data_IF_858483385590
#
_entry.id   IF_858483385590
#
_cell.length_a   1.000
_cell.length_b   1.000
_cell.length_c   1.000
_cell.angle_alpha   90.00
_cell.angle_beta   90.00
_cell.angle_gamma   90.00
#
_symmetry.space_group_name_H-M   'P 1'
#
loop_
_entity.id
_entity.type
_entity.pdbx_description
1 polymer ?
#
# COMPACT_ATOMS: atom_id res chain seq x y z
N UNK A 1 -15.24 7.07 -28.95
CA UNK A 1 -13.80 6.36 -29.19
C UNK A 1 -13.30 6.95 -27.55
N UNK A 2 -13.74 8.67 -27.49
CA UNK A 2 -13.10 9.24 -26.22
C UNK A 2 -14.04 8.68 -25.09
N UNK A 3 -14.59 8.79 -25.27
CA UNK A 3 -15.67 7.76 -23.62
C UNK A 3 -15.19 6.63 -23.13
N UNK A 4 -14.84 5.86 -23.87
CA UNK A 4 -14.50 4.26 -23.63
C UNK A 4 -12.98 4.53 -22.72
N UNK A 5 -12.14 5.23 -23.12
CA UNK A 5 -10.40 5.35 -22.57
C UNK A 5 -10.77 6.22 -20.75
N UNK A 6 -11.42 7.05 -20.87
CA UNK A 6 -11.54 7.94 -19.73
C UNK A 6 -12.50 6.73 -18.58
N UNK A 7 -13.25 6.24 -19.19
CA UNK A 7 -13.97 5.13 -18.49
C UNK A 7 -13.25 4.30 -17.50
N UNK A 8 -12.52 3.17 -18.69
CA UNK A 8 -11.30 2.24 -18.29
C UNK A 8 -9.58 3.14 -17.54
N UNK A 9 -9.73 4.55 -17.53
CA UNK A 9 -8.41 5.03 -16.49
C UNK A 9 -9.36 5.11 -15.25
N UNK A 10 -10.65 5.68 -14.91
CA UNK A 10 -11.53 6.39 -13.92
C UNK A 10 -11.14 4.44 -13.16
N UNK A 11 -12.03 3.66 -14.25
CA UNK A 11 -11.77 1.95 -13.65
C UNK A 11 -10.47 1.62 -13.11
N UNK A 12 -9.47 1.64 -13.62
CA UNK A 12 -7.91 1.24 -12.64
C UNK A 12 -7.58 2.57 -12.03
N UNK A 13 -8.02 3.41 -11.57
CA UNK A 13 -8.20 4.79 -10.60
C UNK A 13 -8.56 3.82 -9.15
N UNK A 14 -9.49 3.55 -9.59
CA UNK A 14 -10.63 2.91 -8.30
C UNK A 14 -9.78 1.55 -7.99
N UNK A 15 -9.55 0.80 -8.84
CA UNK A 15 -9.03 -0.17 -8.63
C UNK A 15 -8.02 -0.39 -7.29
N UNK A 16 -6.79 0.95 -8.15
CA UNK A 16 -5.97 1.32 -7.47
C UNK A 16 -6.07 2.06 -5.90
N UNK A 17 -6.72 2.80 -5.70
CA UNK A 17 -7.39 2.87 -4.67
C UNK A 17 -7.96 1.86 -3.59
N UNK A 18 -8.85 1.23 -4.25
CA UNK A 18 -9.29 -0.10 -3.13
C UNK A 18 -8.57 -0.96 -2.67
N UNK A 19 -7.47 -1.24 -3.82
CA UNK A 19 -5.93 -2.17 -3.16
C UNK A 19 -5.73 -1.27 -2.07
N UNK A 20 -5.21 -0.19 -1.72
CA UNK A 20 -4.75 0.92 -0.98
C UNK A 20 -5.44 0.70 0.22
N UNK A 21 -6.70 0.59 0.29
CA UNK A 21 -7.85 1.18 1.25
C UNK A 21 -7.74 -0.60 1.61
N UNK A 22 -7.81 -1.35 0.57
CA UNK A 22 -7.59 -2.99 1.80
C UNK A 22 -6.10 -3.06 2.21
N UNK A 23 -5.08 -2.41 1.98
CA UNK A 23 -3.80 -2.77 2.75
C UNK A 23 -4.09 -2.22 4.15
N UNK A 24 -4.53 -0.72 3.64
CA UNK A 24 -4.98 -0.22 5.60
C UNK A 24 -5.53 -1.30 6.12
N UNK A 25 -6.48 -1.65 5.69
CA UNK A 25 -7.49 -2.99 6.47
C UNK A 25 -6.79 -3.69 7.06
N UNK A 26 -5.82 -4.40 5.82
CA UNK A 26 -5.27 -5.21 6.40
C UNK A 26 -4.22 -5.21 8.12
N UNK A 27 -3.70 -4.28 7.73
CA UNK A 27 -2.68 -3.45 8.48
C UNK A 27 -3.70 -3.48 10.05
N UNK A 28 -4.60 -2.35 9.48
CA UNK A 28 -5.51 -2.40 11.23
C UNK A 28 -6.19 -3.50 11.74
N UNK A 29 -6.71 -4.25 10.82
CA UNK A 29 -7.21 -5.90 11.67
C UNK A 29 -5.85 -6.12 12.15
N UNK A 30 -4.57 -6.38 11.30
CA UNK A 30 -3.18 -7.26 12.54
C UNK A 30 -3.07 -6.37 13.60
N UNK A 31 -3.36 -5.01 13.88
CA UNK A 31 -3.07 -4.45 15.06
C UNK A 31 -3.98 -4.59 16.24
N UNK A 32 -5.39 -5.33 15.58
CA UNK A 32 -6.48 -5.61 16.68
C UNK A 32 -6.14 -7.20 16.29
N UNK A 33 -5.71 -7.87 15.89
CA UNK A 33 -5.67 -9.34 16.14
C UNK A 33 -4.19 -9.48 17.42
N UNK A 34 -3.34 -8.25 16.82
CA UNK A 34 -2.35 -8.09 17.83
C UNK A 34 -2.47 -7.59 19.35
N UNK A 35 -3.22 -6.93 19.10
CA UNK A 35 -3.90 -6.36 20.92
C UNK A 35 -5.03 -7.40 21.62
N UNK A 36 -5.66 -8.24 20.76
CA UNK A 36 -6.12 -9.23 21.36
C UNK A 36 -5.71 -10.46 21.76
N UNK A 37 -4.85 -10.71 21.05
CA UNK A 37 -3.07 -11.79 21.56
C UNK A 37 -2.60 -11.52 22.85
N UNK A 38 -2.07 -10.02 22.88
CA UNK A 38 -1.36 -9.35 23.95
C UNK A 38 -2.40 -9.51 25.31
N UNK A 39 -3.20 -8.61 24.97
CA UNK A 39 -4.03 -9.06 25.96
C UNK A 39 -4.78 -10.98 26.57
N UNK A 40 -4.95 -11.46 25.81
CA UNK A 40 -4.79 -12.68 26.23
C UNK A 40 -3.13 -13.11 26.92
N UNK A 41 -2.53 -13.27 26.46
CA UNK A 41 -1.38 -13.54 27.00
C UNK A 41 -0.92 -13.05 28.32
N UNK A 42 -1.29 -11.65 28.46
CA UNK A 42 -1.30 -10.71 29.90
C UNK A 42 -2.05 -11.85 30.99
N UNK A 43 -3.29 -12.08 30.59
CA UNK A 43 -3.98 -13.04 31.23
C UNK A 43 -3.18 -14.16 31.73
N UNK A 44 -2.58 -14.53 31.24
CA UNK A 44 -2.02 -15.83 30.87
C UNK A 44 -0.48 -15.89 31.36
N UNK A 45 0.05 -15.00 31.74
CA UNK A 45 1.03 -14.65 32.21
C UNK A 45 2.61 -15.24 31.04
N UNK A 46 2.28 -14.80 29.73
CA UNK A 46 2.69 -15.65 29.08
C UNK A 46 3.96 -14.29 28.28
N UNK A 47 4.60 -14.55 27.74
CA UNK A 47 6.17 -13.54 27.22
C UNK A 47 5.08 -13.00 25.90
N UNK A 48 4.76 -11.46 26.40
CA UNK A 48 4.29 -10.44 25.40
C UNK A 48 4.87 -10.14 24.21
N UNK A 49 6.42 -10.18 24.13
CA UNK A 49 7.59 -9.92 23.34
C UNK A 49 7.00 -9.93 22.02
N UNK A 50 6.55 -11.35 21.86
CA UNK A 50 6.18 -11.90 19.98
C UNK A 50 5.49 -11.18 19.38
N UNK A 51 3.99 -10.88 20.36
CA UNK A 51 2.60 -10.49 20.04
C UNK A 51 2.95 -8.93 19.56
N UNK A 52 4.24 -8.05 19.97
CA UNK A 52 4.33 -7.01 19.36
C UNK A 52 4.85 -6.99 18.03
N UNK A 53 5.18 -7.92 17.70
CA UNK A 53 6.19 -8.00 16.02
C UNK A 53 4.88 -8.28 15.07
N UNK A 54 3.64 -8.33 15.56
CA UNK A 54 2.92 -9.22 14.81
C UNK A 54 2.49 -7.96 13.04
N UNK A 55 2.34 -6.47 14.11
CA UNK A 55 2.05 -5.43 13.04
C UNK A 55 2.92 -4.75 12.45
N UNK A 56 4.19 -4.96 13.25
CA UNK A 56 5.32 -4.77 11.88
C UNK A 56 5.43 -5.44 10.57
N UNK A 57 5.18 -6.72 10.92
CA UNK A 57 5.47 -7.65 10.03
C UNK A 57 4.16 -7.43 8.75
N UNK A 58 2.86 -7.24 9.40
CA UNK A 58 1.38 -7.09 8.59
C UNK A 58 2.39 -5.28 8.01
N UNK A 59 2.45 -5.00 8.63
CA UNK A 59 3.17 -3.44 7.95
C UNK A 59 4.24 -3.37 6.56
N UNK A 60 5.26 -4.29 6.71
CA UNK A 60 5.90 -4.71 5.94
C UNK A 60 5.22 -5.64 5.10
N UNK A 61 4.61 -6.33 5.42
CA UNK A 61 3.75 -7.29 4.41
C UNK A 61 2.76 -6.70 3.28
N UNK A 62 2.03 -5.56 3.70
CA UNK A 62 1.47 -4.88 3.16
C UNK A 62 2.23 -3.92 2.08
N UNK A 63 3.34 -3.26 2.56
CA UNK A 63 4.13 -2.44 1.59
C UNK A 63 4.64 -3.18 0.52
N UNK A 64 5.27 -4.38 0.89
CA UNK A 64 5.55 -5.55 -0.36
C UNK A 64 4.51 -5.68 -1.04
N UNK A 65 3.21 -6.31 -0.85
CA UNK A 65 2.27 -6.68 -1.33
C UNK A 65 2.09 -5.28 -2.93
N UNK A 66 1.66 -4.05 -1.93
CA UNK A 66 1.35 -2.66 -2.68
C UNK A 66 2.36 -2.50 -3.34
N UNK A 67 3.70 -2.88 -3.46
CA UNK A 67 4.35 -2.84 -4.43
C UNK A 67 4.71 -4.02 -5.32
N UNK A 68 4.05 -4.94 -5.35
CA UNK A 68 4.44 -5.79 -6.18
C UNK A 68 2.79 -5.75 -6.96
N UNK A 69 1.86 -5.13 -6.49
CA UNK A 69 0.60 -5.09 -7.57
C UNK A 69 0.01 -3.97 -7.89
N UNK A 70 0.63 -2.42 -7.18
CA UNK A 70 0.05 -1.11 -7.54
C UNK A 70 1.43 -0.97 -8.26
N UNK A 71 2.47 -0.91 -8.00
CA UNK A 71 3.15 -0.05 -8.10
C UNK A 71 3.90 -0.16 -9.66
N UNK A 72 3.71 -1.09 -10.18
CA UNK A 72 3.80 -1.27 -11.99
C UNK A 72 2.71 -0.74 -12.36
N UNK A 73 1.80 -0.64 -12.01
CA UNK A 73 0.51 0.11 -12.57
C UNK A 73 0.28 1.40 -12.82
N UNK A 74 1.22 1.92 -11.64
CA UNK A 74 1.74 3.44 -11.26
C UNK A 74 3.06 3.52 -12.75
N UNK A 75 4.04 2.80 -12.81
CA UNK A 75 4.78 2.96 -13.73
C UNK A 75 4.40 3.20 -15.24
N UNK A 76 3.69 2.45 -15.31
CA UNK A 76 2.94 2.54 -16.59
C UNK A 76 2.66 4.01 -17.33
N UNK A 77 1.96 4.86 -16.16
CA UNK A 77 1.42 5.87 -16.03
C UNK A 77 3.00 6.80 -16.68
N UNK A 78 3.70 6.89 -16.14
CA UNK A 78 5.26 7.55 -16.23
C UNK A 78 6.42 6.81 -16.65
N UNK A 79 7.00 6.58 -17.88
CA UNK A 79 7.93 5.89 -17.94
C UNK A 79 9.64 6.25 -17.20
N UNK A 80 8.84 7.89 -16.13
CA UNK A 80 10.79 8.39 -15.92
C UNK A 80 11.35 7.65 -15.23
N UNK A 81 10.80 6.67 -14.58
CA UNK A 81 10.89 5.85 -13.33
C UNK A 81 12.09 4.38 -13.78
N UNK A 82 12.99 4.27 -15.14
CA UNK A 82 13.32 3.51 -15.57
C UNK A 82 14.99 3.61 -15.16
N UNK A 83 15.66 4.32 -14.45
CA UNK A 83 16.92 4.14 -13.92
C UNK A 83 17.29 3.06 -12.94
N UNK A 84 17.46 2.22 -13.28
CA UNK A 84 17.56 0.61 -12.05
C UNK A 84 18.11 1.16 -10.68
N UNK A 85 19.02 2.33 -10.99
CA UNK A 85 19.15 2.99 -9.04
C UNK A 85 17.98 3.86 -8.61
N UNK A 86 16.67 3.90 -9.54
CA UNK A 86 15.80 4.63 -9.07
C UNK A 86 14.50 3.63 -8.55
N UNK A 87 14.67 2.33 -9.41
CA UNK A 87 13.67 1.53 -9.33
C UNK A 87 13.94 1.04 -7.85
N UNK A 88 15.13 0.42 -7.04
CA UNK A 88 15.42 -0.16 -5.98
C UNK A 88 14.55 0.89 -4.59
N UNK A 89 15.00 2.17 -4.62
CA UNK A 89 14.58 3.57 -4.15
C UNK A 89 13.48 3.88 -3.88
N UNK A 90 12.65 3.35 -5.10
CA UNK A 90 10.85 3.38 -5.39
C UNK A 90 10.32 2.13 -4.57
N UNK A 91 11.01 1.24 -4.89
CA UNK A 91 10.05 -0.13 -4.19
C UNK A 91 10.89 0.11 -2.83
N UNK A 92 11.67 0.48 -2.00
CA UNK A 92 11.90 0.81 -0.30
C UNK A 92 11.13 1.69 -0.10
N UNK A 93 10.89 2.75 -0.42
CA UNK A 93 9.76 3.93 -0.30
C UNK A 93 8.96 3.07 -0.28
N UNK A 94 8.09 2.61 -1.35
CA UNK A 94 6.92 2.08 -1.72
C UNK A 94 6.78 0.94 -0.58
N UNK A 95 7.98 0.24 -0.14
CA UNK A 95 7.40 -0.72 1.10
C UNK A 95 7.21 -0.34 2.67
N UNK A 96 8.40 0.79 3.20
CA UNK A 96 8.58 1.13 4.06
C UNK A 96 7.73 2.60 4.16
N UNK A 97 7.47 3.21 3.25
CA UNK A 97 6.74 4.62 3.60
C UNK A 97 5.23 4.30 2.49
N UNK A 98 4.74 2.84 2.68
CA UNK A 98 3.54 2.92 1.62
C UNK A 98 2.51 3.76 2.09
N UNK A 99 1.33 4.36 3.46
CA UNK A 99 0.79 4.80 3.40
C UNK A 99 0.94 6.23 3.29
N UNK A 100 2.22 6.73 3.04
CA UNK A 100 2.49 7.99 2.46
C UNK A 100 2.62 8.48 0.64
N UNK A 101 3.43 7.27 0.82
CA UNK A 101 4.22 7.29 -0.99
C UNK A 101 3.06 6.60 -2.20
N UNK A 102 1.85 5.93 -1.35
CA UNK A 102 1.24 5.47 -2.36
C UNK A 102 -0.10 6.96 -2.41
N UNK A 103 -0.84 7.26 -1.27
CA UNK A 103 -1.24 8.54 -1.31
C UNK A 103 -0.81 9.58 -2.19
N UNK A 104 0.65 9.97 -2.45
CA UNK A 104 1.18 10.83 -3.01
C UNK A 104 0.79 10.65 -4.16
N UNK A 105 0.85 9.52 -4.78
CA UNK A 105 1.19 9.12 -6.11
C UNK A 105 -0.54 8.86 -6.87
N UNK A 106 -1.51 8.48 -6.27
CA UNK A 106 -3.15 8.55 -6.21
C UNK A 106 -3.38 9.88 -6.38
N UNK A 107 -2.86 10.69 -5.86
CA UNK A 107 -2.99 12.46 -5.58
C UNK A 107 -2.36 12.90 -6.78
N UNK A 108 -1.24 12.69 -7.57
CA UNK A 108 -0.52 13.00 -8.64
C UNK A 108 -1.28 11.98 -9.49
N UNK A 109 -2.07 10.60 -9.65
CA UNK A 109 -2.52 10.58 -10.77
C UNK A 109 -3.77 11.43 -10.99
N UNK A 110 -4.95 11.38 -10.06
CA UNK A 110 -5.88 12.06 -9.93
C UNK A 110 -5.90 13.22 -10.19
N UNK A 111 -5.08 14.39 -9.99
CA UNK A 111 -4.67 15.43 -10.06
C UNK A 111 -4.51 16.02 -11.95
N UNK A 112 -3.42 15.13 -12.45
CA UNK A 112 -3.12 14.69 -13.92
C UNK A 112 -4.06 14.49 -14.49
N UNK A 113 -5.37 13.49 -13.94
CA UNK A 113 -6.74 13.57 -14.37
C UNK A 113 -7.50 14.87 -15.04
N UNK A 114 -7.82 15.51 -13.81
CA UNK A 114 -8.46 16.81 -13.67
C UNK A 114 -8.24 17.87 -14.61
N UNK A 115 -6.59 17.67 -15.00
CA UNK A 115 -5.62 19.03 -15.43
C UNK A 115 -6.12 18.69 -17.12
N UNK A 116 -6.59 18.06 -17.67
CA UNK A 116 -6.19 17.40 -19.11
C UNK A 116 -8.10 17.09 -19.77
#
# INVERSE_FOLDING_TARGET
MTTDREAEKQARLRELFIHYLLGWGAWLASMLVAYVLFTIAHWFGAKEAIFSLLPWLAYLGVGFALTKYCLPRYIDFHPVWKTIDNLVGVKLRGIFLWPLFYLVLLFKLGFLHVMR
#
